data_IF_049173235249
#
_entry.id   IF_049173235249
#
_cell.length_a   1.000
_cell.length_b   1.000
_cell.length_c   1.000
_cell.angle_alpha   90.00
_cell.angle_beta   90.00
_cell.angle_gamma   90.00
#
_symmetry.space_group_name_H-M   'P 1'
#
loop_
_entity.id
_entity.type
_entity.pdbx_description
1 polymer ?
#
# COMPACT_ATOMS: atom_id res chain seq x y z
N UNK A 1 -6.15 -24.50 -3.57
CA UNK A 1 -6.08 -23.91 -4.78
C UNK A 1 -4.47 -23.58 -5.28
N UNK A 2 -4.19 -23.11 -6.04
CA UNK A 2 -2.85 -22.81 -6.57
C UNK A 2 -2.70 -21.48 -7.32
N UNK A 3 -2.60 -20.66 -6.61
CA UNK A 3 -2.65 -19.10 -7.40
C UNK A 3 -0.68 -18.90 -7.97
N UNK A 4 -1.04 -18.25 -9.06
CA UNK A 4 -0.10 -18.21 -10.28
C UNK A 4 0.88 -16.24 -9.97
N UNK A 5 -0.21 -15.75 -9.23
CA UNK A 5 -0.46 -14.50 -9.17
C UNK A 5 -0.75 -13.86 -7.14
N UNK A 6 1.13 -13.10 -6.33
CA UNK A 6 0.80 -13.31 -5.63
C UNK A 6 -0.46 -12.03 -5.09
N UNK A 7 -0.54 -11.03 -5.87
CA UNK A 7 -1.18 -10.08 -6.24
C UNK A 7 -2.99 -10.46 -6.13
N UNK A 8 -3.13 -11.82 -6.55
CA UNK A 8 -4.97 -12.62 -6.07
C UNK A 8 -5.00 -12.58 -4.99
N UNK A 9 -4.54 -12.97 -4.01
CA UNK A 9 -4.28 -13.57 -2.69
C UNK A 9 -4.54 -11.89 -1.29
N UNK A 10 -4.43 -10.72 -2.04
CA UNK A 10 -4.65 -9.60 -1.35
C UNK A 10 -6.23 -9.52 -1.33
N UNK A 11 -6.79 -8.99 -0.07
CA UNK A 11 -7.71 -8.34 0.19
C UNK A 11 -8.89 -10.60 0.57
N UNK A 12 -9.98 -10.32 0.72
CA UNK A 12 -10.89 -11.65 1.36
C UNK A 12 -10.18 -12.12 2.32
N UNK A 13 -9.62 -11.07 3.31
CA UNK A 13 -9.16 -11.28 4.52
C UNK A 13 -10.54 -11.87 6.29
N UNK A 14 -10.42 -12.92 6.69
CA UNK A 14 -11.20 -12.98 7.82
C UNK A 14 -11.86 -12.22 8.35
N UNK A 15 -13.05 -12.44 9.20
CA UNK A 15 -13.48 -11.38 10.17
C UNK A 15 -13.42 -12.59 11.29
N UNK A 16 -12.15 -12.13 12.49
CA UNK A 16 -12.04 -12.69 13.30
C UNK A 16 -13.18 -12.51 14.68
N UNK A 17 -13.57 -13.41 15.60
CA UNK A 17 -14.12 -13.15 16.53
C UNK A 17 -13.00 -12.90 17.75
N UNK A 18 -13.27 -11.74 18.58
CA UNK A 18 -12.54 -11.78 19.48
C UNK A 18 -13.21 -11.64 20.96
N UNK A 19 -14.58 -12.60 20.31
CA UNK A 19 -15.16 -12.69 21.92
C UNK A 19 -14.76 -13.91 23.00
N UNK A 20 -13.89 -14.91 22.98
CA UNK A 20 -12.85 -15.64 23.57
C UNK A 20 -11.95 -14.76 24.48
N UNK A 21 -11.73 -14.17 23.78
CA UNK A 21 -10.33 -12.79 24.95
C UNK A 21 -11.32 -11.73 25.10
N UNK A 22 -12.25 -11.40 24.97
CA UNK A 22 -12.89 -10.22 25.68
C UNK A 22 -14.33 -10.47 26.26
N UNK A 23 -14.79 -11.34 25.94
CA UNK A 23 -16.33 -12.19 26.59
C UNK A 23 -16.99 -10.69 25.72
N UNK A 24 -16.83 -9.85 24.79
CA UNK A 24 -17.94 -9.05 24.15
C UNK A 24 -17.79 -9.54 22.53
N UNK A 25 -18.88 -9.07 21.68
CA UNK A 25 -19.17 -9.43 20.42
C UNK A 25 -18.25 -8.28 19.88
N UNK A 26 -17.23 -8.40 19.52
CA UNK A 26 -16.09 -7.77 18.72
C UNK A 26 -15.33 -8.52 17.55
N UNK A 27 -15.72 -8.18 16.91
CA UNK A 27 -15.02 -8.80 15.48
C UNK A 27 -13.97 -7.57 14.86
N UNK A 28 -12.84 -8.55 14.52
CA UNK A 28 -11.79 -7.88 13.93
C UNK A 28 -10.97 -8.37 12.22
N UNK A 29 -11.38 -7.14 11.34
CA UNK A 29 -11.24 -7.65 9.87
C UNK A 29 -9.36 -8.27 9.71
N UNK A 30 -8.75 -9.53 9.68
CA UNK A 30 -7.87 -10.03 9.75
C UNK A 30 -6.72 -9.54 8.59
N UNK A 31 -6.61 -8.24 8.70
CA UNK A 31 -5.91 -7.38 7.50
C UNK A 31 -4.37 -7.82 7.50
N UNK A 32 -3.70 -8.09 8.33
CA UNK A 32 -2.51 -8.67 8.86
C UNK A 32 -1.86 -10.11 7.45
N UNK A 33 -3.24 -10.36 7.24
CA UNK A 33 -3.45 -11.76 6.26
C UNK A 33 -2.72 -11.30 4.98
N UNK A 34 -2.96 -10.45 4.96
CA UNK A 34 -2.09 -9.75 3.53
C UNK A 34 -0.61 -10.09 2.76
N UNK A 35 -0.56 -10.67 1.65
CA UNK A 35 1.07 -10.78 1.91
C UNK A 35 2.05 -10.08 1.94
N UNK A 36 1.55 -8.47 1.81
CA UNK A 36 2.52 -7.17 2.68
C UNK A 36 2.31 -7.04 4.53
N UNK A 37 1.46 -8.01 4.54
CA UNK A 37 1.06 -7.81 6.53
C UNK A 37 0.13 -6.44 6.32
N UNK A 38 -0.43 -6.35 5.91
CA UNK A 38 -1.37 -5.32 6.40
C UNK A 38 -2.25 -4.69 5.19
N UNK A 39 -3.88 -4.09 6.09
CA UNK A 39 -4.41 -3.10 4.79
C UNK A 39 -3.49 -2.51 3.70
N UNK A 40 -2.90 -2.11 3.90
CA UNK A 40 -1.73 -0.94 2.99
C UNK A 40 -1.76 -1.98 1.57
N UNK A 41 -1.80 -3.39 1.43
CA UNK A 41 -1.69 -3.89 0.03
C UNK A 41 -2.80 -3.49 -0.85
N UNK A 42 -3.90 -3.76 -0.09
CA UNK A 42 -5.27 -3.27 -0.35
C UNK A 42 -5.13 -2.01 -1.54
N UNK A 43 -5.15 -1.06 -0.68
CA UNK A 43 -5.01 0.51 -1.08
C UNK A 43 -3.87 0.53 -2.01
N UNK A 44 -2.22 -0.07 -2.17
CA UNK A 44 -1.42 -0.09 -2.92
C UNK A 44 -1.79 -0.77 -4.28
N UNK A 45 -2.76 -1.47 -4.20
CA UNK A 45 -3.18 -2.57 -5.61
C UNK A 45 -4.23 -1.28 -6.03
N UNK A 46 -5.10 -1.17 -5.51
CA UNK A 46 -6.43 -0.26 -6.23
C UNK A 46 -5.91 1.06 -6.90
N UNK A 47 -4.83 2.16 -6.22
CA UNK A 47 -4.47 3.06 -6.71
C UNK A 47 -3.45 2.98 -7.56
N UNK A 48 -2.64 1.77 -7.65
CA UNK A 48 -1.90 1.29 -9.13
C UNK A 48 -2.71 1.11 -10.09
N UNK A 49 -3.54 -0.37 -9.97
CA UNK A 49 -4.46 -0.56 -10.91
C UNK A 49 -5.94 0.67 -11.07
N UNK A 50 -6.07 1.52 -10.47
CA UNK A 50 -7.12 2.44 -11.01
C UNK A 50 -6.36 3.71 -12.04
N UNK A 51 -4.91 3.88 -11.25
CA UNK A 51 -3.75 4.54 -12.71
C UNK A 51 -3.51 4.07 -13.90
N UNK A 52 -3.77 3.01 -13.53
CA UNK A 52 -3.54 2.10 -15.00
C UNK A 52 -4.66 2.71 -15.62
N UNK A 53 -5.63 2.01 -15.04
CA UNK A 53 -6.89 1.92 -16.20
C UNK A 53 -7.54 3.28 -16.64
N UNK A 54 -6.42 4.63 -15.78
CA UNK A 54 -7.28 5.71 -16.23
C UNK A 54 -5.97 6.24 -17.30
N UNK A 55 -4.77 5.76 -17.99
CA UNK A 55 -3.19 5.64 -18.22
C UNK A 55 -2.56 6.51 -17.27
N UNK A 56 -2.30 7.07 -16.10
CA UNK A 56 -1.80 8.17 -15.58
C UNK A 56 -0.76 7.16 -15.32
N UNK A 57 -0.83 5.81 -15.16
CA UNK A 57 0.69 4.86 -15.18
C UNK A 57 0.69 3.86 -16.48
N UNK A 58 1.54 3.87 -16.92
CA UNK A 58 2.23 3.01 -17.87
C UNK A 58 3.15 2.42 -17.85
N UNK A 59 3.30 1.52 -18.56
CA UNK A 59 4.27 0.55 -19.04
C UNK A 59 5.44 1.33 -19.12
N UNK A 60 6.70 1.18 -18.27
CA UNK A 60 7.68 2.22 -18.53
C UNK A 60 8.07 3.20 -17.50
N UNK A 61 6.99 3.53 -16.99
CA UNK A 61 6.91 4.36 -15.46
C UNK A 61 7.90 3.48 -14.64
N UNK A 62 7.76 4.91 -14.04
CA UNK A 62 8.44 5.22 -12.15
C UNK A 62 7.42 5.34 -11.28
N UNK A 63 7.36 4.13 -10.56
CA UNK A 63 6.10 4.87 -8.97
C UNK A 63 7.24 5.08 -8.28
N UNK A 64 6.56 6.56 -7.88
CA UNK A 64 7.37 6.47 -6.86
C UNK A 64 6.56 6.60 -5.07
N UNK A 65 6.75 7.06 -3.75
CA UNK A 65 6.12 7.19 -2.75
C UNK A 65 6.55 7.73 -1.74
N UNK A 66 6.31 8.68 -1.15
CA UNK A 66 7.00 9.30 0.16
C UNK A 66 5.99 8.30 1.35
N UNK A 67 6.77 7.30 2.02
CA UNK A 67 5.83 6.57 3.04
C UNK A 67 7.09 5.73 3.88
N UNK A 68 6.97 6.15 5.09
CA UNK A 68 7.98 5.79 6.15
C UNK A 68 6.98 4.29 6.92
N UNK A 69 5.64 3.79 6.47
CA UNK A 69 5.05 2.61 7.05
C UNK A 69 4.97 1.67 5.73
N UNK A 70 3.35 1.18 6.04
CA UNK A 70 3.25 -0.17 5.46
C UNK A 70 2.89 0.37 3.88
N UNK A 71 2.33 1.07 3.74
CA UNK A 71 2.40 1.89 2.53
C UNK A 71 3.23 1.51 1.62
N UNK A 72 4.39 1.94 2.01
CA UNK A 72 5.66 1.53 0.86
C UNK A 72 6.04 -0.05 1.13
N UNK A 73 5.47 -0.89 1.60
CA UNK A 73 5.63 -2.08 1.42
C UNK A 73 4.50 -2.50 0.83
N UNK A 74 3.12 -2.43 0.80
CA UNK A 74 2.18 -2.52 0.08
C UNK A 74 2.45 -1.92 -1.91
N UNK A 75 3.01 -0.52 -1.90
CA UNK A 75 3.53 -0.23 -3.24
C UNK A 75 4.71 -0.89 -3.88
N UNK A 76 5.71 -1.34 -3.06
CA UNK A 76 6.90 -1.91 -3.57
C UNK A 76 6.09 -3.58 -3.90
N UNK A 77 5.54 -4.24 -3.04
CA UNK A 77 4.86 -5.08 -3.25
C UNK A 77 4.31 -5.47 -4.66
N UNK A 78 3.03 -4.40 -4.80
CA UNK A 78 2.51 -4.50 -5.70
C UNK A 78 2.51 -3.87 -7.18
N UNK A 79 3.42 -2.83 -7.17
CA UNK A 79 4.01 -1.82 -8.06
C UNK A 79 5.69 -3.26 -8.97
N UNK A 80 6.23 -3.47 -8.13
CA UNK A 80 7.34 -4.91 -8.41
C UNK A 80 7.00 -5.53 -9.08
N UNK A 81 5.83 -6.23 -8.83
CA UNK A 81 5.20 -7.48 -8.91
C UNK A 81 4.23 -7.15 -10.67
N UNK A 82 4.12 -5.87 -10.87
CA UNK A 82 3.33 -5.19 -12.08
C UNK A 82 4.65 -5.17 -13.11
N UNK A 83 5.95 -5.17 -12.76
CA UNK A 83 6.87 -5.16 -13.63
C UNK A 83 7.18 -3.10 -13.72
N UNK A 84 7.01 -2.85 -12.57
CA UNK A 84 7.36 -1.17 -12.30
C UNK A 84 8.57 -0.59 -11.46
N UNK A 85 9.26 -0.24 -12.18
CA UNK A 85 10.70 0.54 -10.96
C UNK A 85 9.83 1.41 -10.44
N UNK A 86 10.09 0.68 -8.96
CA UNK A 86 9.26 1.24 -7.11
C UNK A 86 10.52 2.28 -7.05
N UNK A 87 10.14 3.61 -6.48
CA UNK A 87 11.08 4.18 -5.27
C UNK A 87 10.10 4.71 -4.18
N UNK A 88 10.78 4.03 -3.07
CA UNK A 88 10.42 4.45 -1.89
C UNK A 88 10.74 5.40 -1.39
N UNK A 89 10.52 6.79 -0.70
CA UNK A 89 11.46 8.24 -0.36
C UNK A 89 10.91 7.67 1.30
N UNK A 90 11.87 8.39 2.13
CA UNK A 90 11.37 7.78 3.47
C UNK A 90 12.65 8.54 4.29
N UNK A 91 12.94 9.24 5.53
CA UNK A 91 13.89 9.56 6.40
C UNK A 91 14.48 8.54 7.20
N UNK A 92 15.96 8.78 6.61
CA UNK A 92 16.89 8.08 7.62
C UNK A 92 16.65 7.08 8.54
N UNK A 93 15.54 7.58 9.57
CA UNK A 93 15.98 7.31 10.62
C UNK A 93 14.85 6.10 11.10
N UNK A 94 14.29 6.11 9.92
CA UNK A 94 13.04 4.87 9.85
C UNK A 94 13.74 3.26 9.92
N UNK A 95 12.93 2.24 10.77
CA UNK A 95 13.12 1.25 11.28
C UNK A 95 14.10 0.57 9.76
N UNK A 96 14.57 -0.03 10.18
CA UNK A 96 15.83 -0.76 9.48
C UNK A 96 15.36 -1.90 8.77
N UNK A 97 14.23 -2.35 9.38
CA UNK A 97 13.42 -3.68 8.98
C UNK A 97 12.91 -3.51 8.24
N UNK A 98 11.92 -2.09 7.86
CA UNK A 98 10.77 -1.57 6.63
C UNK A 98 12.11 -1.70 5.15
N UNK A 99 13.03 -0.64 5.93
CA UNK A 99 14.23 -0.70 4.92
C UNK A 99 14.40 -2.27 3.97
N UNK A 100 14.48 -2.91 5.15
CA UNK A 100 15.58 -4.47 4.07
C UNK A 100 14.24 -4.98 3.41
N UNK A 101 12.55 -5.10 4.20
CA UNK A 101 11.42 -5.57 3.51
C UNK A 101 11.46 -5.09 2.08
N UNK A 102 11.46 -3.65 2.39
CA UNK A 102 11.18 -2.66 0.64
C UNK A 102 11.68 -3.23 -0.51
N UNK A 103 13.31 -3.32 -0.07
CA UNK A 103 14.67 -3.75 -0.61
C UNK A 103 14.17 -5.21 -1.03
N UNK A 104 14.04 -5.88 0.04
CA UNK A 104 13.66 -7.34 -0.12
C UNK A 104 12.60 -7.79 -1.72
N UNK A 105 11.88 -6.63 -1.62
CA UNK A 105 10.49 -6.90 -2.20
C UNK A 105 10.89 -6.18 -4.05
N UNK A 106 12.22 -5.51 -4.06
CA UNK A 106 12.47 -5.46 -5.39
C UNK A 106 12.90 -3.54 -5.69
N UNK A 107 12.13 -3.04 -4.79
CA UNK A 107 12.08 -1.32 -5.13
C UNK A 107 13.40 -1.06 -4.49
N UNK A 108 13.40 0.53 -4.46
CA UNK A 108 14.51 1.06 -4.33
C UNK A 108 14.41 2.22 -3.34
N UNK A 109 15.05 2.42 -2.69
CA UNK A 109 14.88 3.42 -1.24
C UNK A 109 15.80 4.69 -1.21
N UNK A 110 15.37 5.76 -1.26
CA UNK A 110 15.62 7.18 -1.25
C UNK A 110 15.91 7.47 -0.12
N UNK A 111 16.89 8.02 0.78
CA UNK A 111 16.80 8.06 2.47
C UNK A 111 16.76 9.88 2.54
N UNK A 112 16.21 10.10 2.97
CA UNK A 112 16.39 11.85 3.36
C UNK A 112 16.99 12.13 4.44
N UNK A 113 17.28 13.14 4.61
CA UNK A 113 17.55 13.99 6.50
C UNK A 113 16.78 13.56 7.54
N UNK A 114 16.92 12.82 8.68
CA UNK A 114 15.73 12.94 9.72
C UNK A 114 15.21 13.80 10.29
N UNK A 115 15.93 15.11 10.24
CA UNK A 115 15.81 16.73 10.45
C UNK A 115 14.52 16.96 9.69
N UNK A 116 14.74 16.45 8.56
CA UNK A 116 13.66 16.94 7.48
C UNK A 116 12.35 16.44 7.38
N UNK A 117 11.87 15.11 8.49
CA UNK A 117 11.18 14.63 8.71
C UNK A 117 10.25 13.69 7.16
N UNK A 118 9.31 13.76 7.25
CA UNK A 118 8.35 13.66 5.64
C UNK A 118 8.92 14.53 4.96
N UNK A 119 8.40 15.47 5.08
CA UNK A 119 8.32 17.11 4.48
C UNK A 119 10.14 16.86 3.64
N UNK A 120 11.14 16.50 3.97
CA UNK A 120 11.99 15.86 3.48
C UNK A 120 12.06 15.09 1.93
N UNK A 121 11.40 13.89 2.60
CA UNK A 121 10.96 13.08 1.35
C UNK A 121 9.85 13.72 0.27
N UNK A 122 8.99 14.26 0.56
CA UNK A 122 7.76 14.90 0.04
C UNK A 122 8.40 15.94 -1.36
N UNK A 123 9.51 16.77 -0.83
CA UNK A 123 10.06 17.82 -1.35
C UNK A 123 11.03 17.04 -2.58
N UNK A 124 11.99 16.04 -1.87
CA UNK A 124 12.30 15.39 -2.43
C UNK A 124 11.70 14.56 -3.80
N UNK A 125 10.41 13.90 -3.76
CA UNK A 125 9.64 13.91 -4.92
C UNK A 125 9.10 14.49 -5.59
N UNK A 126 9.39 15.63 -4.83
CA UNK A 126 8.94 16.82 -6.07
C UNK A 126 9.41 17.12 -6.99
N UNK A 127 10.81 17.08 -6.69
CA UNK A 127 11.92 17.64 -7.13
C UNK A 127 11.85 16.53 -8.20
N UNK A 128 11.94 15.39 -8.16
CA UNK A 128 12.49 13.97 -9.50
C UNK A 128 11.28 14.09 -10.15
N UNK A 129 9.74 14.31 -9.84
CA UNK A 129 8.82 14.47 -10.69
C UNK A 129 9.35 15.43 -11.31
N UNK A 130 9.31 16.88 -11.45
CA UNK A 130 9.63 17.78 -11.63
C UNK A 130 11.16 17.93 -12.96
N UNK A 131 11.85 16.99 -12.66
CA UNK A 131 13.24 16.79 -13.81
C UNK A 131 12.71 14.85 -14.31
N UNK A 132 11.89 14.50 -14.12
CA UNK A 132 11.59 13.08 -14.87
C UNK A 132 9.77 13.14 -15.35
N UNK A 133 9.53 13.60 -16.47
CA UNK A 133 7.61 13.44 -16.33
C UNK A 133 7.31 11.88 -16.70
N UNK A 134 7.86 10.57 -16.67
CA UNK A 134 7.63 9.21 -16.27
C UNK A 134 7.60 8.65 -15.04
N UNK A 135 7.76 9.92 -13.76
CA UNK A 135 7.69 9.37 -12.73
C UNK A 135 5.89 9.46 -12.02
N UNK A 136 5.65 8.80 -12.23
CA UNK A 136 4.14 8.22 -11.30
C UNK A 136 3.80 8.70 -9.88
N UNK A 137 3.60 9.86 -8.96
CA UNK A 137 4.01 9.86 -7.49
C UNK A 137 2.87 9.38 -7.24
N UNK A 138 2.12 8.36 -6.23
CA UNK A 138 1.00 7.56 -5.85
C UNK A 138 -0.35 8.25 -4.90
N UNK A 139 0.77 9.36 -3.93
CA UNK A 139 0.01 9.91 -2.98
C UNK A 139 -1.21 9.94 -2.52
N UNK A 140 -0.20 9.15 -1.97
CA UNK A 140 -1.56 8.62 -0.56
C UNK A 140 -2.58 9.04 -0.10
N UNK A 141 -2.47 10.28 0.74
CA UNK A 141 -3.17 11.22 1.45
C UNK A 141 -3.73 12.03 0.84
N UNK A 142 -3.25 12.52 -0.59
CA UNK A 142 -4.56 13.11 -1.44
C UNK A 142 -5.04 12.19 -2.42
N UNK A 143 -4.69 11.11 -2.55
CA UNK A 143 -4.77 10.11 -3.69
C UNK A 143 -6.73 9.44 -3.20
N UNK A 144 -7.71 10.09 -4.28
CA UNK A 144 -9.34 9.48 -3.59
C UNK A 144 -9.19 7.95 -3.90
N UNK A 145 -8.12 7.47 -4.81
CA UNK A 145 -8.54 5.78 -4.70
C UNK A 145 -8.23 4.97 -3.47
N UNK A 146 -7.51 5.91 -2.71
CA UNK A 146 -7.19 5.61 -1.21
C UNK A 146 -8.37 5.17 -0.51
N UNK A 147 -9.37 6.43 -0.14
CA UNK A 147 -10.62 5.65 0.72
C UNK A 147 -11.46 4.94 -0.75
N UNK A 148 -11.75 4.93 -1.87
CA UNK A 148 -12.29 4.15 -2.80
C UNK A 148 -11.89 2.71 -2.71
N UNK A 149 -10.50 2.33 -2.53
CA UNK A 149 -10.51 0.96 -1.94
C UNK A 149 -11.04 0.35 -0.87
N UNK A 150 -11.40 0.89 0.21
CA UNK A 150 -11.66 0.74 1.32
C UNK A 150 -13.18 0.34 0.74
N UNK A 151 -14.27 1.89 0.16
CA UNK A 151 -15.49 1.62 0.05
C UNK A 151 -15.69 0.36 -1.11
N UNK A 152 -15.02 0.45 -2.11
CA UNK A 152 -15.30 -0.83 -3.26
C UNK A 152 -14.62 -2.31 -2.36
N UNK A 153 -13.72 -2.13 -1.67
CA UNK A 153 -13.40 -3.84 -1.22
C UNK A 153 -13.68 -4.17 0.46
N UNK A 154 -12.82 -3.92 1.45
CA UNK A 154 -13.15 -3.72 2.44
C UNK A 154 -14.45 -3.28 3.27
N UNK A 155 -14.89 -2.53 3.04
CA UNK A 155 -16.17 -2.56 3.59
C UNK A 155 -16.97 -3.27 2.67
N UNK A 156 -17.14 -3.88 1.49
CA UNK A 156 -17.95 -5.06 1.33
C UNK A 156 -17.94 -6.11 1.80
N UNK A 157 -16.63 -6.72 1.78
CA UNK A 157 -16.34 -8.06 2.44
C UNK A 157 -16.88 -7.60 4.06
N UNK A 158 -16.61 -6.91 4.93
CA UNK A 158 -17.17 -6.82 5.86
C UNK A 158 -18.52 -7.19 6.18
N UNK A 159 -19.16 -6.48 5.34
CA UNK A 159 -20.98 -6.18 5.39
C UNK A 159 -21.31 -7.76 4.70
N UNK A 160 -20.79 -8.57 4.09
CA UNK A 160 -20.75 -9.70 4.00
C UNK A 160 -20.61 -10.59 4.45
N UNK A 161 -19.68 -10.49 5.34
CA UNK A 161 -19.02 -11.63 6.52
C UNK A 161 -19.92 -11.16 7.36
N UNK A 162 -20.19 -9.97 7.70
CA UNK A 162 -21.97 -9.99 9.07
C UNK A 162 -22.67 -9.97 8.71
N UNK A 163 -23.22 -10.25 7.11
CA UNK A 163 -24.61 -10.45 7.35
C UNK A 163 -24.86 -9.22 7.24
N UNK A 164 -24.47 -8.15 7.06
CA UNK A 164 -25.13 -6.60 7.54
C UNK A 164 -25.52 -6.53 9.32
N UNK A 165 -25.25 -7.14 9.62
CA UNK A 165 -25.13 -7.02 11.57
C UNK A 165 -24.19 -6.62 12.35
N UNK A 166 -24.15 -5.34 11.69
CA UNK A 166 -23.23 -4.28 12.15
C UNK A 166 -24.12 -2.78 12.85
N UNK A 167 -22.69 -2.92 14.19
CA UNK A 167 -23.70 -1.38 15.17
C UNK A 167 -22.63 -0.34 14.72
#
# INVERSE_FOLDING_TARGET
MITENILDIIGNTPMISLKAMTGLDIFAKGEYLNPGGSIKDRVAKFMIEAAEARGDLRPGMTIMECTSGNTGIGIALVGVRKGYRVVIIMPENMSEERKKIIKSLGAELILTKSSEYINGAVCEAARQKAMDPNIFVVQQFENPDNPLAHYKTTAVEIWDQMEGEID
#
